data_IF_211292950821
#
_entry.id   IF_211292950821
#
_cell.length_a   1.000
_cell.length_b   1.000
_cell.length_c   1.000
_cell.angle_alpha   90.00
_cell.angle_beta   90.00
_cell.angle_gamma   90.00
#
_symmetry.space_group_name_H-M   'P 1'
#
loop_
_entity.id
_entity.type
_entity.pdbx_description
1 polymer ?
#
# COMPACT_ATOMS: atom_id res chain seq x y z
N UNK A 1 17.05 -15.68 19.37
CA UNK A 1 18.45 -15.54 19.40
C UNK A 1 18.67 -13.51 19.53
N UNK A 2 19.09 -12.39 19.91
CA UNK A 2 19.25 -11.21 19.66
C UNK A 2 19.90 -11.06 17.96
N UNK A 3 20.22 -10.38 17.43
CA UNK A 3 20.20 -10.62 15.61
C UNK A 3 21.77 -10.12 15.94
N UNK A 4 22.65 -9.30 16.98
CA UNK A 4 23.43 -8.70 17.30
C UNK A 4 25.12 -9.22 17.70
N UNK A 5 24.59 -11.50 16.88
CA UNK A 5 25.49 -12.37 16.65
C UNK A 5 25.99 -12.69 15.73
N UNK A 6 24.93 -12.19 14.89
CA UNK A 6 25.21 -13.06 13.24
C UNK A 6 26.37 -12.23 12.62
N UNK A 7 26.81 -12.95 11.47
CA UNK A 7 27.79 -12.73 10.94
C UNK A 7 27.01 -11.75 9.70
N UNK A 8 27.32 -10.96 9.34
CA UNK A 8 26.90 -9.91 8.39
C UNK A 8 27.69 -10.12 7.21
N UNK A 9 26.77 -10.06 5.50
CA UNK A 9 27.94 -10.85 4.93
C UNK A 9 27.07 -9.95 3.57
N UNK A 10 27.50 -9.18 2.54
CA UNK A 10 26.83 -8.60 1.50
C UNK A 10 26.63 -9.14 0.03
N UNK A 11 25.52 -9.42 0.04
CA UNK A 11 25.38 -10.23 -1.82
C UNK A 11 26.38 -9.56 -2.66
N UNK A 12 26.96 -10.59 -3.78
CA UNK A 12 28.19 -10.46 -4.23
C UNK A 12 29.72 -10.42 -4.04
N UNK A 13 29.61 -9.80 -2.35
CA UNK A 13 31.00 -9.93 -1.91
C UNK A 13 31.29 -11.26 -1.27
N UNK A 14 32.64 -11.52 -0.98
CA UNK A 14 33.43 -12.80 -0.30
C UNK A 14 33.62 -12.11 0.72
N UNK A 15 33.49 -12.67 1.67
CA UNK A 15 34.21 -12.35 3.27
C UNK A 15 34.08 -13.56 3.22
N UNK A 16 35.75 -13.21 4.52
CA UNK A 16 37.11 -13.76 5.65
C UNK A 16 37.09 -14.31 6.45
N UNK A 17 35.79 -14.94 7.18
CA UNK A 17 35.31 -15.77 8.16
C UNK A 17 36.56 -16.18 8.43
N UNK A 18 36.46 -15.81 9.74
CA UNK A 18 38.10 -16.62 11.05
C UNK A 18 37.07 -16.78 12.18
N UNK A 19 37.08 -18.22 12.38
CA UNK A 19 37.03 -19.25 13.45
C UNK A 19 37.90 -19.70 14.45
N UNK A 20 37.77 -20.38 15.42
CA UNK A 20 39.09 -20.43 16.05
C UNK A 20 38.00 -21.88 17.09
N UNK A 21 38.76 -22.72 17.74
CA UNK A 21 38.28 -23.78 18.45
C UNK A 21 38.91 -23.95 19.62
N UNK A 22 38.96 -24.97 20.90
CA UNK A 22 39.65 -25.74 21.80
C UNK A 22 39.74 -26.86 21.84
N UNK A 23 40.11 -27.55 20.76
CA UNK A 23 40.20 -29.22 20.63
C UNK A 23 41.27 -29.86 20.81
N UNK A 24 41.86 -31.35 21.26
CA UNK A 24 43.21 -31.88 20.45
C UNK A 24 43.17 -32.04 19.13
N UNK A 25 44.24 -32.31 18.51
CA UNK A 25 44.56 -33.02 17.32
C UNK A 25 43.70 -32.74 15.74
N UNK A 26 43.78 -31.44 15.88
CA UNK A 26 43.10 -30.57 14.34
C UNK A 26 43.95 -30.94 13.36
N UNK A 27 43.64 -31.71 12.06
CA UNK A 27 44.32 -31.62 11.48
C UNK A 27 44.12 -31.27 9.87
N UNK A 28 42.92 -31.35 9.57
CA UNK A 28 42.07 -30.61 8.84
C UNK A 28 41.13 -29.90 8.44
N UNK A 29 40.57 -29.23 7.84
CA UNK A 29 39.30 -28.76 8.23
C UNK A 29 38.61 -28.51 6.84
N UNK A 30 37.00 -29.20 6.84
CA UNK A 30 35.89 -28.81 5.65
C UNK A 30 35.09 -27.71 6.05
N UNK A 31 34.66 -26.79 5.47
CA UNK A 31 33.39 -25.88 5.50
C UNK A 31 31.98 -26.13 4.19
N UNK A 32 31.32 -25.94 5.58
CA UNK A 32 29.82 -26.22 4.29
C UNK A 32 28.70 -25.06 5.03
N UNK A 33 27.85 -24.59 3.79
CA UNK A 33 26.53 -24.08 4.31
C UNK A 33 25.57 -24.51 4.85
N UNK A 34 24.30 -24.37 4.89
CA UNK A 34 23.41 -24.60 4.95
C UNK A 34 22.36 -24.58 4.09
N UNK A 35 22.27 -23.72 3.04
CA UNK A 35 21.96 -23.13 1.92
C UNK A 35 22.62 -23.03 0.87
N UNK A 36 23.57 -23.28 0.02
CA UNK A 36 24.18 -23.11 -1.28
C UNK A 36 23.67 -21.94 -2.01
N UNK A 37 22.48 -21.44 -1.77
CA UNK A 37 21.62 -20.48 -2.92
C UNK A 37 21.58 -19.47 -2.26
N UNK A 38 22.10 -18.94 -0.65
CA UNK A 38 21.77 -17.99 -0.33
C UNK A 38 23.38 -17.49 0.53
N UNK A 39 24.35 -18.10 0.46
CA UNK A 39 26.21 -17.81 0.31
C UNK A 39 26.51 -19.33 0.08
N UNK A 40 27.57 -19.53 -0.28
CA UNK A 40 28.67 -20.31 -0.75
C UNK A 40 29.97 -20.27 -0.06
N UNK A 41 30.74 -21.48 -0.54
CA UNK A 41 32.05 -21.50 0.02
C UNK A 41 32.63 -21.66 -0.89
N UNK A 42 33.71 -20.64 -1.21
CA UNK A 42 34.94 -20.09 -2.24
C UNK A 42 36.17 -21.28 -1.52
N UNK A 43 36.62 -20.89 -0.62
CA UNK A 43 37.85 -21.43 -0.17
C UNK A 43 38.23 -21.60 1.28
N UNK A 44 38.53 -22.59 1.83
CA UNK A 44 39.02 -22.99 3.45
C UNK A 44 40.44 -23.25 3.07
N UNK A 45 40.98 -22.07 4.07
CA UNK A 45 42.54 -21.82 4.13
C UNK A 45 42.98 -23.03 5.53
N UNK A 46 44.92 -23.14 5.01
CA UNK A 46 44.95 -23.59 6.23
C UNK A 46 44.48 -23.55 7.51
N UNK A 47 44.72 -24.55 8.68
CA UNK A 47 44.72 -24.70 10.08
C UNK A 47 46.02 -23.82 10.46
N UNK A 48 45.71 -23.47 10.97
CA UNK A 48 46.96 -22.72 12.25
C UNK A 48 46.78 -22.60 13.81
N UNK A 49 47.77 -23.29 14.46
CA UNK A 49 47.62 -23.29 16.32
C UNK A 49 47.89 -21.55 16.22
N UNK A 50 46.31 -21.67 16.93
CA UNK A 50 46.51 -20.27 17.81
C UNK A 50 47.36 -19.65 18.83
N UNK A 51 47.77 -20.45 19.11
CA UNK A 51 48.03 -20.58 20.71
C UNK A 51 50.00 -20.85 20.48
N UNK A 52 50.45 -20.10 20.83
CA UNK A 52 52.31 -20.38 20.87
C UNK A 52 52.56 -20.83 22.46
N UNK A 53 51.10 -21.11 23.39
CA UNK A 53 51.36 -21.50 24.85
C UNK A 53 50.85 -23.19 25.08
N UNK A 54 49.95 -23.50 24.33
CA UNK A 54 49.27 -24.70 23.70
C UNK A 54 48.86 -25.08 22.50
N UNK A 55 49.04 -26.33 22.61
CA UNK A 55 48.47 -27.29 21.62
C UNK A 55 46.94 -27.70 21.13
N UNK A 56 46.18 -27.47 21.60
CA UNK A 56 45.03 -27.21 21.26
C UNK A 56 43.64 -26.08 20.89
N UNK A 57 44.24 -25.04 21.14
CA UNK A 57 43.90 -24.21 19.99
C UNK A 57 44.56 -23.76 18.41
N UNK A 58 43.49 -24.16 17.64
CA UNK A 58 43.00 -23.89 16.42
C UNK A 58 42.18 -23.04 15.93
N UNK A 59 42.70 -22.51 14.86
CA UNK A 59 41.84 -21.03 14.23
C UNK A 59 42.78 -21.45 12.89
N UNK A 60 41.12 -20.38 11.60
CA UNK A 60 41.64 -20.69 10.72
C UNK A 60 40.87 -19.74 9.66
N UNK A 61 41.11 -19.88 8.46
CA UNK A 61 39.89 -18.83 7.86
C UNK A 61 39.25 -19.67 6.70
N UNK A 62 38.15 -19.37 6.67
CA UNK A 62 36.75 -19.61 5.71
C UNK A 62 36.66 -18.72 4.51
N UNK A 63 37.12 -18.52 3.36
CA UNK A 63 35.98 -17.34 2.21
C UNK A 63 34.85 -17.73 1.90
N UNK A 64 33.91 -17.45 2.07
CA UNK A 64 32.16 -17.47 1.89
C UNK A 64 31.68 -16.40 1.01
N UNK A 65 31.24 -16.40 -0.20
CA UNK A 65 30.91 -15.15 -1.40
C UNK A 65 28.70 -15.65 -0.99
N UNK A 66 28.65 -14.37 -1.14
CA UNK A 66 27.14 -13.98 -0.67
C UNK A 66 26.51 -14.05 -1.98
N UNK A 67 25.40 -14.87 -2.14
CA UNK A 67 24.60 -15.52 -3.61
C UNK A 67 23.08 -14.65 -3.28
N UNK A 68 23.02 -14.65 -2.44
CA UNK A 68 21.66 -14.20 -2.51
C UNK A 68 21.11 -13.50 -0.98
N UNK A 69 19.70 -12.53 -0.57
CA UNK A 69 19.52 -12.39 0.82
C UNK A 69 18.53 -13.68 1.43
N UNK A 70 19.55 -13.72 2.70
CA UNK A 70 18.61 -14.83 3.54
C UNK A 70 19.58 -15.17 4.73
N UNK A 71 19.05 -16.22 5.61
CA UNK A 71 19.77 -16.50 6.92
C UNK A 71 20.52 -17.92 6.45
N UNK A 72 21.74 -18.19 6.87
CA UNK A 72 22.25 -19.34 6.57
C UNK A 72 22.97 -19.51 8.04
N UNK A 73 23.67 -20.72 7.90
CA UNK A 73 25.10 -21.02 8.89
C UNK A 73 25.81 -21.87 8.07
N UNK A 74 26.97 -21.05 8.47
CA UNK A 74 28.43 -22.35 8.26
C UNK A 74 28.72 -23.19 9.21
N UNK A 75 28.90 -24.49 8.43
CA UNK A 75 29.46 -25.16 9.80
C UNK A 75 30.74 -25.62 9.33
N UNK A 76 31.42 -25.17 10.29
CA UNK A 76 33.20 -26.05 10.19
C UNK A 76 33.40 -27.11 10.67
N UNK A 77 33.83 -28.24 9.71
CA UNK A 77 33.67 -29.35 10.22
C UNK A 77 35.49 -29.56 10.77
N UNK A 78 35.60 -30.03 11.43
CA UNK A 78 36.98 -30.53 12.40
C UNK A 78 37.10 -31.39 12.41
N UNK A 79 38.20 -32.21 11.68
CA UNK A 79 39.09 -33.30 11.45
C UNK A 79 40.21 -33.97 12.06
N UNK A 80 40.59 -35.05 12.53
CA UNK A 80 42.30 -35.70 12.82
C UNK A 80 42.85 -36.15 11.63
N UNK A 81 44.18 -36.33 12.67
CA UNK A 81 44.88 -37.29 10.94
C UNK A 81 43.94 -38.65 10.96
N UNK A 82 43.31 -39.16 11.13
CA UNK A 82 42.48 -40.29 10.31
C UNK A 82 41.34 -40.32 9.58
N UNK A 83 40.81 -38.42 9.60
CA UNK A 83 40.07 -37.94 9.06
C UNK A 83 38.84 -37.83 9.71
N UNK A 84 38.66 -38.32 10.44
CA UNK A 84 37.25 -38.58 11.61
C UNK A 84 37.24 -37.40 11.98
N UNK A 85 35.05 -37.14 12.49
CA UNK A 85 35.22 -35.60 12.45
C UNK A 85 35.29 -35.12 13.97
N UNK A 86 36.15 -34.36 14.67
CA UNK A 86 36.47 -34.61 15.87
C UNK A 86 35.60 -33.21 16.51
N UNK A 87 35.29 -32.61 16.12
CA UNK A 87 34.17 -31.45 16.40
C UNK A 87 33.56 -30.49 14.80
N UNK A 88 32.56 -29.84 15.50
CA UNK A 88 31.90 -29.27 14.14
C UNK A 88 31.94 -27.69 15.23
N UNK A 89 31.98 -26.41 14.39
CA UNK A 89 31.84 -25.03 14.60
C UNK A 89 30.30 -24.87 13.75
N UNK A 90 29.68 -24.40 14.52
CA UNK A 90 28.30 -23.32 13.72
C UNK A 90 28.34 -21.79 14.08
N UNK A 91 28.96 -20.98 12.78
CA UNK A 91 28.69 -20.05 12.89
C UNK A 91 27.23 -19.57 11.95
N UNK A 92 26.40 -18.49 12.86
CA UNK A 92 25.22 -18.24 11.64
C UNK A 92 25.10 -16.74 10.99
N UNK A 93 24.96 -16.99 9.65
CA UNK A 93 25.50 -15.67 9.09
C UNK A 93 23.53 -15.24 8.48
N UNK A 94 23.92 -14.25 8.33
CA UNK A 94 22.86 -13.59 7.32
C UNK A 94 23.40 -12.35 6.38
N UNK A 95 23.02 -12.82 5.49
CA UNK A 95 23.02 -11.86 3.92
C UNK A 95 22.15 -10.95 3.53
N UNK A 96 23.03 -9.65 3.49
CA UNK A 96 22.81 -8.30 3.26
C UNK A 96 22.29 -7.89 1.66
N UNK A 97 21.52 -7.40 1.00
CA UNK A 97 21.29 -6.98 -0.11
C UNK A 97 22.22 -6.13 -0.36
N UNK A 98 22.89 -5.65 -1.74
CA UNK A 98 23.85 -5.11 -2.25
C UNK A 98 23.72 -3.17 -1.97
N UNK A 99 22.01 -3.30 -2.89
CA UNK A 99 22.01 -2.20 -3.42
C UNK A 99 20.40 -1.44 -2.62
N UNK A 100 21.17 -1.31 -0.93
CA UNK A 100 19.91 -0.76 -0.20
C UNK A 100 19.26 0.76 -0.49
N UNK A 101 20.36 1.76 -1.27
CA UNK A 101 20.46 3.35 -1.30
C UNK A 101 18.72 3.65 -2.40
N UNK A 102 18.94 2.74 -3.38
CA UNK A 102 17.42 3.05 -3.90
C UNK A 102 15.98 2.56 -3.36
N UNK A 103 16.53 1.61 -2.68
CA UNK A 103 15.04 1.35 -1.06
C UNK A 103 15.17 1.95 -0.71
N UNK A 104 16.05 2.10 -0.04
CA UNK A 104 16.02 3.55 0.87
C UNK A 104 15.44 4.50 1.12
N UNK A 105 15.86 5.34 -0.68
CA UNK A 105 15.42 6.60 -0.60
C UNK A 105 13.78 5.90 -1.03
N UNK A 106 13.69 4.87 -2.10
CA UNK A 106 12.27 5.08 -2.11
C UNK A 106 11.35 5.31 -0.77
N UNK A 107 11.93 4.32 -0.18
CA UNK A 107 11.05 4.57 1.27
C UNK A 107 11.05 5.14 2.14
N UNK A 108 12.01 6.67 2.60
CA UNK A 108 11.64 7.83 2.71
C UNK A 108 10.91 9.12 1.83
N UNK A 109 10.87 8.24 0.37
CA UNK A 109 9.62 9.42 -0.22
C UNK A 109 8.69 9.11 -0.15
N UNK A 110 8.13 7.57 0.14
CA UNK A 110 6.51 6.63 0.35
C UNK A 110 6.45 7.20 1.84
N UNK A 111 7.21 6.82 2.78
CA UNK A 111 6.87 7.29 4.35
C UNK A 111 6.61 9.29 4.36
N UNK A 112 6.67 9.85 3.56
CA UNK A 112 6.76 11.09 3.40
C UNK A 112 5.31 11.48 2.54
N UNK A 113 5.22 10.84 1.46
CA UNK A 113 4.24 10.70 0.84
C UNK A 113 2.60 10.75 2.14
N UNK A 114 3.14 9.21 2.33
CA UNK A 114 1.72 8.47 3.62
C UNK A 114 1.61 9.85 4.43
N UNK A 115 2.42 10.09 4.80
CA UNK A 115 2.36 11.40 6.01
C UNK A 115 1.62 12.07 5.78
N UNK A 116 1.95 12.98 4.16
CA UNK A 116 1.29 13.82 4.04
C UNK A 116 0.17 13.75 3.47
N UNK A 117 -0.93 12.44 2.20
CA UNK A 117 -1.56 11.94 3.05
C UNK A 117 -3.00 12.15 3.86
N UNK A 118 -2.00 11.33 4.98
CA UNK A 118 -2.59 11.59 6.33
C UNK A 118 -2.91 13.26 6.67
N UNK A 119 -1.93 13.93 6.82
CA UNK A 119 -2.33 15.49 6.86
C UNK A 119 -3.66 15.49 6.12
N UNK A 120 -3.56 15.59 4.84
CA UNK A 120 -4.90 15.87 3.81
C UNK A 120 -6.27 14.91 4.29
N UNK A 121 -5.75 13.87 4.57
CA UNK A 121 -6.93 12.99 5.02
C UNK A 121 -7.66 13.40 6.15
N UNK A 122 -6.93 13.98 7.28
CA UNK A 122 -7.50 14.44 8.65
C UNK A 122 -7.66 16.22 8.22
N UNK A 123 -7.31 16.75 7.53
CA UNK A 123 -8.13 18.13 6.84
C UNK A 123 -9.20 17.93 5.77
N UNK A 124 -9.90 16.80 5.86
CA UNK A 124 -10.35 16.41 4.71
C UNK A 124 -12.00 15.95 5.54
N UNK A 125 -11.50 15.62 7.22
CA UNK A 125 -12.62 15.84 8.26
C UNK A 125 -13.76 16.60 8.13
N UNK A 126 -14.63 16.66 7.43
CA UNK A 126 -15.97 17.42 7.34
C UNK A 126 -17.05 16.79 8.69
N UNK A 127 -17.02 17.34 10.35
CA UNK A 127 -17.14 16.81 11.37
C UNK A 127 -18.87 16.47 10.81
N UNK A 128 -19.37 17.12 10.06
CA UNK A 128 -20.93 17.18 9.30
C UNK A 128 -21.61 15.74 8.73
N UNK A 129 -20.57 15.37 7.99
CA UNK A 129 -20.41 14.35 7.56
C UNK A 129 -19.87 12.74 8.69
N UNK A 130 -19.35 12.96 9.94
CA UNK A 130 -19.38 12.36 10.75
C UNK A 130 -20.73 12.25 11.52
N UNK A 131 -21.47 13.46 11.28
CA UNK A 131 -22.45 13.37 12.13
C UNK A 131 -23.69 12.81 11.72
N UNK A 132 -23.32 12.81 10.08
CA UNK A 132 -24.38 11.84 9.04
C UNK A 132 -24.56 10.39 9.59
N UNK A 133 -22.76 9.82 9.73
CA UNK A 133 -22.94 8.52 10.17
C UNK A 133 -23.82 7.90 11.09
N UNK A 134 -23.73 8.70 12.35
CA UNK A 134 -24.44 8.36 13.20
C UNK A 134 -26.42 8.30 12.84
N UNK A 135 -26.69 8.53 12.06
CA UNK A 135 -28.25 8.66 11.16
C UNK A 135 -28.30 7.99 10.20
N UNK A 136 -26.85 7.16 9.91
CA UNK A 136 -27.01 5.38 9.35
C UNK A 136 -25.93 4.58 8.93
N UNK A 137 -25.74 3.96 10.14
CA UNK A 137 -24.50 3.72 10.69
C UNK A 137 -24.19 2.30 10.27
N UNK A 138 -25.18 1.58 9.40
CA UNK A 138 -25.19 0.42 8.94
C UNK A 138 -24.15 -0.15 7.94
N UNK A 139 -23.88 0.61 6.48
CA UNK A 139 -22.71 0.55 5.72
C UNK A 139 -21.30 1.09 6.80
N UNK A 140 -21.26 2.25 7.52
CA UNK A 140 -20.11 2.18 7.75
C UNK A 140 -19.70 0.99 9.38
N UNK A 141 -20.63 0.72 9.92
CA UNK A 141 -20.17 -0.89 10.84
C UNK A 141 -19.79 -1.63 10.33
N UNK A 142 -20.16 -2.20 8.96
CA UNK A 142 -20.40 -2.97 8.15
C UNK A 142 -19.00 -3.21 7.85
N UNK A 143 -18.41 -2.22 7.24
CA UNK A 143 -16.43 -1.89 6.67
C UNK A 143 -16.12 -1.87 7.91
N UNK A 144 -16.26 -1.15 9.05
CA UNK A 144 -15.53 -1.61 10.20
C UNK A 144 -15.07 -3.05 10.99
N UNK A 145 -16.36 -3.87 10.44
CA UNK A 145 -15.78 -5.39 10.54
C UNK A 145 -15.03 -5.89 10.16
N UNK A 146 -15.82 -5.43 8.59
CA UNK A 146 -14.71 -6.33 7.13
C UNK A 146 -13.39 -5.82 7.40
N UNK A 147 -13.04 -4.70 7.77
CA UNK A 147 -11.63 -4.48 7.87
C UNK A 147 -11.03 -4.65 9.01
N UNK A 148 -11.14 -4.95 10.39
CA UNK A 148 -10.78 -5.31 11.76
C UNK A 148 -11.35 -6.49 12.82
N UNK A 149 -12.01 -7.42 11.72
CA UNK A 149 -12.42 -8.54 12.04
C UNK A 149 -12.12 -9.63 11.13
N UNK A 150 -12.75 -9.13 9.57
CA UNK A 150 -12.27 -10.39 8.77
C UNK A 150 -11.11 -10.33 8.19
N UNK A 151 -10.74 -9.07 7.62
CA UNK A 151 -9.63 -9.17 6.96
C UNK A 151 -7.94 -9.70 8.29
N UNK A 152 -8.34 -9.30 9.36
CA UNK A 152 -6.76 -9.67 10.34
C UNK A 152 -6.97 -11.53 10.03
N UNK A 153 -8.58 -12.13 10.16
CA UNK A 153 -8.29 -13.37 10.54
C UNK A 153 -8.40 -14.59 8.55
N UNK A 154 -8.81 -13.23 7.77
CA UNK A 154 -8.47 -14.11 6.45
C UNK A 154 -7.06 -13.98 6.37
N UNK A 155 -6.53 -12.92 6.53
CA UNK A 155 -4.86 -12.67 6.33
C UNK A 155 -4.11 -13.84 7.34
N UNK A 156 -4.51 -14.15 8.74
CA UNK A 156 -3.77 -14.92 9.16
C UNK A 156 -4.07 -16.58 8.65
N UNK A 157 -5.63 -16.75 8.82
CA UNK A 157 -5.71 -18.36 8.11
C UNK A 157 -5.30 -18.27 6.62
N UNK A 158 -5.05 -17.40 5.93
CA UNK A 158 -4.47 -17.57 4.55
C UNK A 158 -2.79 -18.01 4.94
N UNK A 159 -2.33 -17.28 5.32
CA UNK A 159 -0.82 -17.46 5.80
C UNK A 159 -0.49 -18.47 6.65
N UNK A 160 -1.12 -19.18 7.74
CA UNK A 160 -1.18 -20.56 8.25
C UNK A 160 -1.39 -21.62 7.02
N UNK A 161 -2.02 -21.29 6.36
CA UNK A 161 -2.82 -22.42 4.94
C UNK A 161 -1.16 -22.37 3.63
N UNK A 162 -0.46 -21.08 4.10
CA UNK A 162 0.10 -20.95 2.60
C UNK A 162 1.77 -21.19 3.14
N UNK A 163 1.90 -20.93 4.27
CA UNK A 163 3.25 -20.69 5.09
C UNK A 163 3.60 -20.84 5.87
N UNK A 164 3.19 -22.53 6.38
CA UNK A 164 3.30 -22.90 7.90
C UNK A 164 4.52 -22.93 8.46
N UNK A 165 5.49 -23.15 7.53
CA UNK A 165 6.86 -23.17 8.19
C UNK A 165 7.83 -22.00 8.19
N UNK A 166 7.27 -21.16 7.28
CA UNK A 166 7.59 -19.74 7.23
C UNK A 166 6.69 -18.56 7.31
N UNK A 167 7.17 -18.47 9.11
CA UNK A 167 6.95 -17.19 10.53
C UNK A 167 7.17 -15.76 9.36
N UNK A 168 8.13 -15.58 8.51
CA UNK A 168 8.64 -14.51 8.29
C UNK A 168 7.11 -13.85 7.26
N UNK A 169 6.95 -14.48 6.05
CA UNK A 169 6.00 -14.95 5.11
C UNK A 169 4.27 -14.85 6.31
N UNK A 170 4.19 -15.20 6.75
CA UNK A 170 2.58 -15.18 7.98
C UNK A 170 2.64 -14.32 8.34
N UNK A 171 4.04 -13.53 9.12
CA UNK A 171 3.80 -11.34 9.45
C UNK A 171 3.37 -10.92 8.15
N UNK A 172 4.04 -10.92 7.50
CA UNK A 172 4.14 -10.03 6.26
C UNK A 172 2.75 -9.66 5.53
N UNK A 173 2.29 -10.86 5.73
CA UNK A 173 1.02 -11.16 4.75
C UNK A 173 -0.18 -10.74 5.96
N UNK A 174 -0.18 -11.13 7.52
CA UNK A 174 -0.84 -10.88 8.39
C UNK A 174 -1.10 -9.22 8.92
N UNK A 175 0.39 -8.51 8.35
CA UNK A 175 0.42 -7.16 8.46
C UNK A 175 -0.71 -6.70 7.34
N UNK A 176 -0.08 -6.68 6.18
CA UNK A 176 -1.31 -6.49 5.00
C UNK A 176 -2.47 -6.66 4.97
N UNK A 177 -2.90 -7.59 5.58
CA UNK A 177 -4.39 -7.55 5.71
C UNK A 177 -4.80 -7.31 7.11
N UNK A 178 -4.09 -6.71 8.24
CA UNK A 178 -4.44 -6.11 9.13
C UNK A 178 -4.17 -4.32 9.06
N UNK A 179 -4.01 -3.80 8.32
CA UNK A 179 -3.85 -2.34 8.28
C UNK A 179 -5.46 -1.69 7.80
N UNK A 180 -5.03 -0.45 7.67
CA UNK A 180 -6.37 0.27 7.48
C UNK A 180 -6.43 0.08 5.79
N UNK A 181 -8.05 0.75 5.24
CA UNK A 181 -8.23 0.62 3.83
C UNK A 181 -7.71 1.88 2.90
N UNK A 182 -7.10 1.15 2.06
CA UNK A 182 -5.88 2.05 0.95
C UNK A 182 -6.48 3.08 0.17
N UNK A 183 -6.33 3.98 0.33
CA UNK A 183 -6.85 5.21 -0.69
C UNK A 183 -7.21 5.00 -1.87
N UNK A 184 -6.98 4.07 -2.85
CA UNK A 184 -6.90 3.73 -3.86
C UNK A 184 -8.58 2.85 -3.99
N UNK A 185 -8.78 2.60 -2.84
CA UNK A 185 -10.46 1.90 -2.94
C UNK A 185 -11.09 3.34 -3.19
N UNK A 186 -10.75 4.61 -3.59
CA UNK A 186 -12.08 5.86 -3.61
C UNK A 186 -11.82 5.43 -5.38
N UNK A 187 -10.91 5.88 -5.85
CA UNK A 187 -10.53 5.48 -7.24
C UNK A 187 -11.78 4.25 -7.89
N UNK A 188 -11.36 3.08 -7.62
CA UNK A 188 -12.08 1.78 -7.67
C UNK A 188 -13.83 1.58 -7.55
N UNK A 189 -13.90 2.43 -6.44
CA UNK A 189 -15.27 2.32 -6.01
C UNK A 189 -16.05 3.56 -7.18
N UNK A 190 -15.32 4.69 -7.14
CA UNK A 190 -15.85 5.47 -8.53
C UNK A 190 -16.10 4.86 -9.60
N UNK A 191 -14.75 3.77 -10.40
CA UNK A 191 -14.92 3.53 -11.47
C UNK A 191 -16.01 2.08 -11.37
N UNK A 192 -16.34 1.69 -10.48
CA UNK A 192 -17.05 0.57 -10.55
C UNK A 192 -18.42 0.82 -10.49
N UNK A 193 -18.75 2.24 -9.83
CA UNK A 193 -20.01 2.80 -9.43
C UNK A 193 -20.96 2.41 -8.28
N UNK A 194 -20.10 2.50 -7.46
CA UNK A 194 -20.00 2.26 -5.93
C UNK A 194 -20.08 3.45 -5.47
N UNK A 195 -20.86 3.13 -4.26
CA UNK A 195 -21.24 4.77 -3.34
C UNK A 195 -19.72 5.59 -2.77
N UNK A 196 -19.31 6.43 -3.64
CA UNK A 196 -18.06 7.27 -3.15
C UNK A 196 -18.18 8.02 -1.88
N UNK A 197 -18.87 8.31 -1.25
CA UNK A 197 -18.79 9.34 0.01
C UNK A 197 -18.64 8.16 0.90
N UNK A 198 -19.13 7.08 0.99
CA UNK A 198 -19.27 5.83 1.81
C UNK A 198 -17.62 5.19 1.60
N UNK A 199 -17.26 4.96 0.79
CA UNK A 199 -15.46 4.51 0.51
C UNK A 199 -14.83 5.81 1.13
N UNK A 200 -14.74 6.90 0.81
CA UNK A 200 -13.72 7.76 1.71
C UNK A 200 -14.10 8.11 2.93
N UNK A 201 -15.40 7.49 3.67
CA UNK A 201 -15.90 7.74 5.22
C UNK A 201 -15.65 6.51 5.85
N UNK A 202 -15.68 5.72 4.87
CA UNK A 202 -14.84 4.06 5.63
C UNK A 202 -13.84 3.82 5.48
N UNK A 203 -12.51 5.08 4.54
CA UNK A 203 -11.03 4.77 4.55
C UNK A 203 -10.83 5.56 5.74
N UNK A 204 -11.41 6.94 6.24
CA UNK A 204 -11.32 7.82 7.05
C UNK A 204 -11.53 7.18 8.37
N UNK A 205 -12.69 6.27 8.24
CA UNK A 205 -12.98 5.60 9.88
C UNK A 205 -11.84 4.49 10.65
N UNK A 206 -11.53 3.65 8.92
CA UNK A 206 -10.19 2.74 9.44
C UNK A 206 -8.79 3.18 9.29
N UNK A 207 -8.42 4.11 8.70
CA UNK A 207 -7.88 4.80 9.53
C UNK A 207 -7.14 5.39 10.73
N UNK A 208 -8.37 5.74 10.99
CA UNK A 208 -8.31 6.42 12.65
C UNK A 208 -8.51 5.33 13.48
N UNK A 209 -9.32 4.12 13.06
CA UNK A 209 -9.31 3.02 14.05
C UNK A 209 -8.00 1.63 13.80
N UNK A 210 -7.11 2.29 12.84
CA UNK A 210 -5.52 1.78 13.01
C UNK A 210 -5.01 1.62 14.02
N UNK A 211 -4.92 3.12 14.63
CA UNK A 211 -3.91 3.48 15.67
C UNK A 211 -4.35 2.45 16.72
N UNK A 212 -4.96 2.04 16.95
CA UNK A 212 -5.55 0.96 18.44
C UNK A 212 -5.13 -0.91 17.64
N UNK A 213 -6.02 -1.16 16.66
CA UNK A 213 -6.52 -2.02 16.36
C UNK A 213 -5.35 -3.00 15.84
N UNK A 214 -4.38 -2.15 14.83
CA UNK A 214 -2.99 -3.17 14.27
C UNK A 214 -2.27 -3.45 15.11
N UNK A 215 -2.07 -2.43 16.00
CA UNK A 215 -0.93 -3.30 17.44
C UNK A 215 -1.78 -4.10 18.25
N UNK A 216 -2.96 -4.01 18.23
CA UNK A 216 -4.06 -4.93 19.20
C UNK A 216 -3.77 -6.05 18.36
N UNK A 217 -4.07 -6.51 17.17
CA UNK A 217 -3.91 -7.37 16.15
C UNK A 217 -2.39 -8.05 16.07
N UNK A 218 -1.46 -7.57 16.01
CA UNK A 218 -0.58 -7.83 16.26
C UNK A 218 0.23 -8.72 17.55
N UNK A 219 -0.22 -7.86 18.63
CA UNK A 219 0.07 -8.16 20.64
C UNK A 219 -0.83 -9.53 20.25
N UNK A 220 -2.22 -9.81 19.79
CA UNK A 220 -3.16 -11.17 19.94
C UNK A 220 -2.28 -12.51 18.86
N UNK A 221 -2.17 -12.37 18.04
CA UNK A 221 -1.79 -13.40 16.70
C UNK A 221 -0.20 -13.54 16.53
N UNK A 222 0.40 -12.28 16.98
CA UNK A 222 2.12 -12.20 16.34
C UNK A 222 2.63 -13.62 17.54
N UNK A 223 1.87 -13.93 18.74
CA UNK A 223 2.83 -15.37 19.50
C UNK A 223 2.59 -16.26 18.59
N UNK A 224 1.28 -16.85 18.22
CA UNK A 224 1.01 -17.68 17.33
C UNK A 224 1.40 -17.84 15.97
N UNK A 225 2.05 -16.78 15.48
CA UNK A 225 2.91 -16.67 14.36
C UNK A 225 4.23 -16.90 14.26
N UNK A 226 5.06 -16.42 15.54
CA UNK A 226 6.35 -16.71 15.49
C UNK A 226 6.40 -18.24 16.46
N UNK A 227 5.92 -18.27 17.30
CA UNK A 227 5.73 -19.89 17.66
C UNK A 227 7.51 -20.00 18.11
N UNK A 228 7.96 -21.49 17.76
CA UNK A 228 9.54 -21.93 18.55
C UNK A 228 10.44 -20.83 17.31
N UNK A 229 10.16 -19.63 16.59
CA UNK A 229 10.74 -19.18 15.41
C UNK A 229 11.87 -18.32 15.88
N UNK A 230 13.31 -18.09 15.46
CA UNK A 230 14.41 -18.03 16.19
C UNK A 230 14.72 -16.27 16.42
N UNK A 231 13.41 -15.31 15.72
CA UNK A 231 12.91 -14.00 15.88
C UNK A 231 12.16 -12.96 16.53
N UNK A 232 12.53 -11.76 17.11
CA UNK A 232 11.48 -11.59 18.06
C UNK A 232 10.34 -10.67 17.21
N UNK A 233 9.19 -10.90 17.14
CA UNK A 233 8.40 -9.54 16.63
C UNK A 233 8.72 -8.21 17.70
N UNK A 234 8.70 -7.17 17.03
CA UNK A 234 9.48 -5.69 18.33
C UNK A 234 7.78 -4.87 18.38
N UNK A 235 6.83 -5.57 19.13
CA UNK A 235 5.57 -5.10 19.52
C UNK A 235 5.57 -3.79 19.65
N UNK A 236 6.47 -3.28 20.62
CA UNK A 236 6.49 -1.85 21.27
C UNK A 236 6.89 -0.85 19.84
N UNK A 237 7.84 -1.34 19.29
CA UNK A 237 8.15 -0.05 17.92
C UNK A 237 7.05 -0.47 16.68
N UNK A 238 6.21 -1.51 16.25
CA UNK A 238 4.93 -1.14 15.84
C UNK A 238 4.45 -0.55 16.33
N UNK A 239 3.93 -0.87 17.77
CA UNK A 239 2.86 0.14 18.19
C UNK A 239 3.41 1.66 18.52
N UNK A 240 4.60 1.92 18.21
CA UNK A 240 4.90 3.26 18.55
C UNK A 240 5.55 4.34 16.92
N UNK A 241 5.14 3.19 16.38
CA UNK A 241 5.30 3.53 14.63
C UNK A 241 3.77 3.65 14.06
N UNK A 242 2.84 2.94 14.37
CA UNK A 242 1.61 3.15 14.18
C UNK A 242 0.80 4.48 14.72
N UNK A 243 0.87 4.32 16.22
CA UNK A 243 0.86 5.70 16.88
C UNK A 243 1.59 6.47 16.29
N UNK A 244 2.69 6.98 15.77
CA UNK A 244 3.48 8.05 15.14
C UNK A 244 3.07 8.46 14.00
N UNK A 245 2.22 7.36 13.18
CA UNK A 245 1.11 8.01 11.79
C UNK A 245 -0.03 8.71 12.78
N UNK A 246 -0.11 8.37 13.77
CA UNK A 246 -1.83 9.00 14.04
C UNK A 246 -1.36 10.57 13.97
N UNK A 247 0.18 10.70 14.45
CA UNK A 247 0.38 12.74 14.52
C UNK A 247 0.05 13.30 12.87
N UNK A 248 0.74 12.96 11.78
CA UNK A 248 0.09 13.20 10.48
C UNK A 248 -1.40 13.91 10.79
N UNK A 249 -1.88 12.60 11.51
CA UNK A 249 -3.43 12.96 10.57
C UNK A 249 -4.68 13.90 11.66
N UNK A 250 -3.57 13.35 13.41
CA UNK A 250 -4.46 14.98 14.12
C UNK A 250 -4.12 16.15 13.93
N UNK A 251 -3.15 16.31 12.88
CA UNK A 251 -2.59 17.90 12.36
C UNK A 251 -2.97 17.95 11.43
N UNK A 252 -4.08 16.74 10.45
CA UNK A 252 -4.89 17.59 9.59
C UNK A 252 -6.39 18.09 10.13
N UNK A 253 -6.73 17.24 11.15
CA UNK A 253 -7.98 17.56 11.80
C UNK A 253 -7.56 18.98 12.47
N UNK A 254 -6.58 19.04 12.83
CA UNK A 254 -6.39 20.54 13.44
C UNK A 254 -6.49 21.78 12.44
N UNK A 255 -5.81 21.46 10.96
CA UNK A 255 -6.09 22.25 10.44
C UNK A 255 -6.93 22.29 9.34
N UNK A 256 -8.22 21.85 9.70
CA UNK A 256 -9.74 21.76 8.94
C UNK A 256 -10.09 22.29 10.51
N UNK A 257 -10.36 22.95 11.70
CA UNK A 257 -10.56 23.11 12.38
C UNK A 257 -10.06 24.64 12.86
N UNK A 258 -8.89 24.85 12.43
CA UNK A 258 -8.83 26.07 12.40
C UNK A 258 -8.27 27.12 11.47
N UNK A 259 -7.95 26.51 10.37
CA UNK A 259 -8.17 26.49 9.08
C UNK A 259 -8.57 26.49 7.91
N UNK A 260 -9.84 26.52 7.88
CA UNK A 260 -10.96 25.84 7.13
C UNK A 260 -10.63 25.79 5.53
N UNK A 261 -10.06 27.42 5.33
CA UNK A 261 -9.86 27.84 4.10
C UNK A 261 -8.52 26.95 3.34
N UNK A 262 -7.31 26.52 4.32
CA UNK A 262 -6.34 25.27 3.97
C UNK A 262 -6.46 24.23 4.00
N UNK A 263 -7.84 23.62 4.71
CA UNK A 263 -8.28 22.29 4.72
C UNK A 263 -9.00 22.16 3.38
N UNK A 264 -9.89 23.16 3.21
CA UNK A 264 -10.73 23.14 1.37
C UNK A 264 -9.55 22.97 0.28
N UNK A 265 -8.65 23.65 0.70
CA UNK A 265 -7.24 23.28 -0.41
C UNK A 265 -6.72 22.24 -0.65
N UNK A 266 -6.29 21.41 0.61
CA UNK A 266 -5.81 20.08 1.02
C UNK A 266 -6.69 19.09 0.20
N UNK A 267 -8.28 19.59 0.76
CA UNK A 267 -8.98 18.25 0.23
C UNK A 267 -9.20 18.57 -1.33
N UNK A 268 -8.86 19.28 -2.18
CA UNK A 268 -8.64 19.09 -3.34
C UNK A 268 -7.74 18.66 -4.04
N UNK A 269 -6.81 18.37 -3.42
CA UNK A 269 -5.19 18.15 -3.48
C UNK A 269 -5.60 15.97 -3.35
N UNK A 270 -6.19 15.92 -1.94
CA UNK A 270 -6.58 14.40 -1.75
C UNK A 270 -6.35 13.57 -2.88
N UNK A 271 -7.33 13.81 -4.17
CA UNK A 271 -7.42 12.78 -5.60
C UNK A 271 -6.33 12.71 -6.49
N UNK A 272 -5.77 14.10 -6.50
CA UNK A 272 -4.51 13.87 -7.22
C UNK A 272 -3.27 13.74 -6.67
N UNK A 273 -2.87 13.84 -6.02
CA UNK A 273 -2.15 13.35 -5.15
C UNK A 273 -2.46 12.03 -4.32
N UNK A 274 -3.23 11.23 -3.98
CA UNK A 274 -3.19 9.71 -4.44
C UNK A 274 -3.56 9.50 -5.18
N UNK A 275 -3.58 9.63 -6.88
CA UNK A 275 -3.22 8.96 -7.98
C UNK A 275 -1.67 9.48 -7.78
N UNK A 276 -0.77 10.54 -8.28
CA UNK A 276 0.60 10.39 -7.80
C UNK A 276 1.37 9.65 -7.30
N UNK A 277 0.60 9.09 -5.93
CA UNK A 277 1.08 8.20 -5.10
C UNK A 277 1.37 6.50 -5.63
N UNK A 278 0.04 6.11 -6.17
CA UNK A 278 -0.18 5.11 -6.94
C UNK A 278 0.76 4.71 -7.97
N UNK A 279 0.56 6.17 -8.58
CA UNK A 279 1.93 6.10 -10.27
C UNK A 279 3.52 5.79 -9.48
N UNK A 280 3.61 6.67 -8.47
CA UNK A 280 4.77 6.40 -8.39
C UNK A 280 5.57 4.97 -7.45
N UNK A 281 4.14 4.48 -6.21
CA UNK A 281 4.50 3.02 -6.10
C UNK A 281 4.54 1.99 -7.27
N UNK A 282 3.65 2.20 -8.12
CA UNK A 282 3.77 1.39 -9.30
C UNK A 282 4.89 1.55 -10.08
N UNK A 283 5.86 2.82 -10.50
CA UNK A 283 6.44 3.22 -11.48
C UNK A 283 7.61 2.81 -10.71
N UNK A 284 8.38 4.17 -9.39
CA UNK A 284 9.13 3.87 -8.92
C UNK A 284 9.51 3.00 -8.13
N UNK A 285 8.65 2.81 -7.60
CA UNK A 285 8.33 1.59 -6.40
C UNK A 285 8.58 0.14 -6.75
N UNK A 286 8.28 -0.40 -8.12
CA UNK A 286 8.77 -1.17 -8.61
C UNK A 286 10.38 -1.35 -9.25
N UNK A 287 10.72 -0.05 -9.92
CA UNK A 287 11.80 -0.43 -9.98
C UNK A 287 13.24 -0.24 -9.08
N UNK A 288 12.65 0.64 -7.90
CA UNK A 288 14.00 0.56 -6.80
C UNK A 288 13.69 -0.58 -6.10
N UNK A 289 12.85 -1.66 -6.14
CA UNK A 289 12.64 -2.95 -5.50
C UNK A 289 12.55 -4.16 -6.32
N UNK A 290 13.30 -4.03 -7.74
CA UNK A 290 13.78 -5.03 -9.01
C UNK A 290 13.80 -6.70 -7.92
N UNK A 291 14.52 -6.50 -7.15
CA UNK A 291 15.21 -7.92 -6.35
C UNK A 291 13.85 -8.43 -5.67
N UNK A 292 12.76 -7.31 -5.18
CA UNK A 292 11.54 -8.79 -4.74
C UNK A 292 10.93 -9.93 -5.52
N UNK A 293 10.80 -9.23 -6.84
CA UNK A 293 10.51 -9.79 -7.88
C UNK A 293 10.75 -11.72 -8.11
N UNK A 294 12.57 -11.33 -7.33
CA UNK A 294 13.39 -12.88 -7.66
C UNK A 294 12.87 -13.72 -5.97
N UNK A 295 12.26 -13.25 -5.12
CA UNK A 295 11.35 -13.67 -4.04
C UNK A 295 10.16 -13.82 -4.49
N UNK A 296 9.29 -13.77 -5.36
CA UNK A 296 8.04 -14.06 -6.04
C UNK A 296 7.91 -15.55 -6.06
N UNK A 297 8.00 -16.74 -4.91
CA UNK A 297 7.39 -18.28 -4.76
C UNK A 297 5.82 -18.14 -5.51
N UNK A 298 5.52 -18.99 -6.23
CA UNK A 298 4.02 -19.05 -6.52
C UNK A 298 2.96 -19.33 -5.74
N UNK A 299 3.37 -19.51 -4.15
CA UNK A 299 2.71 -19.59 -2.93
C UNK A 299 2.42 -17.81 -2.75
N UNK A 300 3.44 -17.14 -2.71
CA UNK A 300 3.61 -15.77 -2.48
C UNK A 300 2.82 -14.74 -3.55
N UNK A 301 2.76 -15.28 -4.81
CA UNK A 301 1.23 -15.31 -5.78
C UNK A 301 -0.08 -15.23 -5.71
N UNK A 302 0.34 -16.73 -5.20
CA UNK A 302 -1.56 -16.92 -5.01
C UNK A 302 -1.62 -16.42 -3.29
N UNK A 303 -1.13 -16.56 -2.50
CA UNK A 303 -1.50 -15.27 -0.88
C UNK A 303 -1.88 -13.97 -1.17
N UNK A 304 -1.25 -13.28 -2.18
CA UNK A 304 -1.04 -11.94 -2.52
C UNK A 304 -2.13 -11.47 -3.46
N UNK A 305 -2.61 -12.20 -4.15
CA UNK A 305 -3.90 -12.79 -4.66
C UNK A 305 -5.22 -13.19 -3.65
N UNK A 306 -4.90 -14.49 -3.00
CA UNK A 306 -6.32 -14.64 -2.14
C UNK A 306 -6.60 -13.51 -1.14
N UNK A 307 -5.33 -12.68 -0.71
CA UNK A 307 -5.89 -11.41 0.32
C UNK A 307 -6.77 -10.52 -0.20
N UNK A 308 -6.88 -9.91 -1.37
CA UNK A 308 -7.92 -8.73 -1.60
C UNK A 308 -8.82 -9.04 -2.07
N UNK A 309 -8.60 -10.68 -2.61
CA UNK A 309 -9.43 -11.56 -3.54
C UNK A 309 -10.80 -12.05 -2.39
N UNK A 310 -10.29 -12.74 -1.09
CA UNK A 310 -11.06 -12.86 0.19
C UNK A 310 -11.86 -11.86 0.43
N UNK A 311 -10.56 -10.59 0.94
CA UNK A 311 -11.38 -9.47 1.08
C UNK A 311 -12.82 -8.71 0.73
N UNK A 312 -12.46 -8.65 -1.36
CA UNK A 312 -13.59 -8.26 -2.06
C UNK A 312 -14.96 -9.23 -1.73
N UNK A 313 -14.89 -10.41 -1.68
CA UNK A 313 -15.74 -11.94 -1.31
C UNK A 313 -16.49 -11.51 -0.23
N UNK A 314 -15.56 -11.65 0.86
CA UNK A 314 -16.33 -11.25 2.42
C UNK A 314 -17.14 -9.85 2.71
N UNK A 315 -16.53 -8.73 2.19
CA UNK A 315 -17.29 -7.47 1.91
C UNK A 315 -18.25 -7.08 0.98
N UNK A 316 -18.60 -8.30 0.31
CA UNK A 316 -19.72 -7.89 -0.90
C UNK A 316 -20.83 -8.96 -0.17
N UNK A 317 -20.32 -10.21 0.52
CA UNK A 317 -21.20 -11.08 1.18
C UNK A 317 -21.72 -10.78 2.71
N UNK A 318 -21.22 -10.00 3.18
CA UNK A 318 -21.80 -9.38 4.66
C UNK A 318 -22.79 -8.15 4.19
N UNK A 319 -22.27 -7.28 2.84
CA UNK A 319 -23.21 -6.45 2.74
C UNK A 319 -24.30 -6.78 2.15
N UNK A 320 -23.77 -7.84 1.30
CA UNK A 320 -25.60 -8.59 0.74
C UNK A 320 -26.09 -9.48 1.50
N UNK A 321 -25.59 -9.86 2.83
CA UNK A 321 -26.36 -10.64 3.77
C UNK A 321 -27.31 -9.76 4.56
N UNK A 322 -26.94 -8.23 4.76
CA UNK A 322 -27.79 -7.19 5.34
C UNK A 322 -28.70 -6.15 4.83
N UNK A 323 -28.45 -6.72 3.11
CA UNK A 323 -29.26 -5.87 2.17
C UNK A 323 -29.33 -5.19 1.87
N UNK A 324 -28.21 -4.30 1.83
CA UNK A 324 -27.71 -3.19 1.54
C UNK A 324 -27.75 -2.57 0.52
N UNK A 325 -27.80 -1.96 -0.43
CA UNK A 325 -28.10 -0.62 -1.85
C UNK A 325 -27.03 -1.22 -2.70
N UNK A 326 -26.99 -1.60 -3.53
CA UNK A 326 -26.01 -2.25 -4.45
C UNK A 326 -24.47 -1.37 -5.18
N UNK A 327 -25.32 0.04 -4.91
CA UNK A 327 -23.90 0.78 -4.21
C UNK A 327 -22.97 1.14 -3.60
N UNK A 328 -23.69 0.72 -2.57
CA UNK A 328 -23.12 0.74 -1.08
C UNK A 328 -22.37 -0.62 -1.22
N UNK A 329 -22.96 -1.93 -1.58
CA UNK A 329 -22.06 -3.27 -1.25
C UNK A 329 -20.83 -3.25 -2.45
N UNK A 330 -20.76 -2.82 -2.91
CA UNK A 330 -19.80 -2.47 -3.70
C UNK A 330 -18.51 -1.50 -3.56
N UNK A 331 -19.20 -0.58 -2.70
CA UNK A 331 -17.67 0.24 -1.85
C UNK A 331 -17.52 -0.34 -0.80
N UNK A 332 -17.98 -1.08 0.11
CA UNK A 332 -17.49 -2.47 1.15
C UNK A 332 -17.03 -3.30 0.83
N UNK A 333 -17.33 -3.85 -0.47
CA UNK A 333 -16.53 -5.00 -1.13
C UNK A 333 -14.90 -4.54 -1.63
N UNK A 334 -14.95 -3.30 -2.01
CA UNK A 334 -13.41 -2.66 -2.60
C UNK A 334 -12.83 -2.22 -1.67
N UNK A 335 -13.60 -1.61 -0.72
CA UNK A 335 -12.98 -1.23 0.54
C UNK A 335 -12.16 -1.82 1.71
N UNK A 336 -12.89 -3.27 1.81
CA UNK A 336 -12.41 -4.98 2.19
C UNK A 336 -11.42 -5.29 1.90
N UNK A 337 -11.26 -4.90 0.55
CA UNK A 337 -10.27 -5.89 -0.31
C UNK A 337 -8.82 -5.05 -0.29
N UNK A 338 -9.04 -3.40 -0.76
CA UNK A 338 -8.02 -2.80 -0.80
C UNK A 338 -7.17 -2.14 0.34
N UNK A 339 -6.52 -2.79 0.73
CA UNK A 339 -5.66 -2.47 2.31
C UNK A 339 -4.37 -1.42 1.77
N UNK A 340 -4.35 -1.06 2.58
CA UNK A 340 -3.13 0.04 3.18
C UNK A 340 -1.66 -0.52 2.81
N UNK A 341 -1.43 -1.24 2.14
CA UNK A 341 0.06 -2.26 1.87
C UNK A 341 0.86 -1.59 2.27
N UNK A 342 1.24 -0.02 1.38
CA UNK A 342 2.35 1.11 2.31
C UNK A 342 2.61 0.70 3.42
N UNK A 343 1.48 0.89 3.87
CA UNK A 343 1.95 1.18 6.26
C UNK A 343 2.48 -0.39 5.97
N UNK A 344 2.00 -1.31 5.94
CA UNK A 344 2.42 -2.51 5.94
C UNK A 344 4.06 -2.68 5.72
N UNK A 345 4.31 -2.32 4.35
CA UNK A 345 5.65 -2.49 4.34
C UNK A 345 6.63 -1.02 5.05
N UNK A 346 6.14 -0.10 5.32
CA UNK A 346 6.68 0.53 6.07
C UNK A 346 7.07 0.25 7.96
N UNK A 347 5.85 -0.44 8.49
CA UNK A 347 6.21 -1.38 10.01
C UNK A 347 6.77 -2.55 9.74
N UNK A 348 7.23 -3.25 8.79
CA UNK A 348 8.18 -4.31 8.22
C UNK A 348 9.50 -3.54 8.49
N UNK A 349 9.60 -2.41 7.46
CA UNK A 349 11.52 -2.29 7.22
C UNK A 349 11.90 -1.23 8.26
N UNK A 350 10.84 -0.49 8.93
CA UNK A 350 11.37 0.48 9.85
C UNK A 350 11.21 -0.54 11.49
N UNK A 351 10.85 -1.63 11.42
CA UNK A 351 10.59 -2.22 12.73
C UNK A 351 11.52 -3.96 12.84
N UNK A 352 11.26 -4.32 11.75
CA UNK A 352 12.51 -5.66 11.72
C UNK A 352 13.80 -4.85 10.93
N UNK A 353 15.52 -6.10 11.79
CA UNK A 353 16.14 -5.60 11.00
C UNK A 353 16.55 -6.56 9.54
N UNK A 354 17.27 -5.91 9.24
CA UNK A 354 17.89 -6.85 7.47
C UNK A 354 18.46 -8.15 8.15
N UNK A 355 18.04 -9.45 7.21
CA UNK A 355 17.09 -9.84 6.28
C UNK A 355 15.95 -9.93 6.30
N UNK A 356 15.37 -9.79 7.67
CA UNK A 356 13.47 -9.93 8.07
C UNK A 356 12.96 -9.31 7.67
N UNK A 357 13.49 -8.13 7.75
CA UNK A 357 13.09 -6.51 6.83
C UNK A 357 12.34 -6.90 5.41
N UNK A 358 13.44 -7.84 4.68
CA UNK A 358 13.61 -7.61 3.05
C UNK A 358 12.48 -8.75 2.64
N UNK A 359 12.69 -9.96 3.28
CA UNK A 359 11.98 -11.06 3.36
C UNK A 359 10.88 -11.01 3.44
N UNK A 360 10.05 -9.92 4.71
CA UNK A 360 9.52 -9.70 4.40
C UNK A 360 7.74 -8.81 4.35
N UNK A 361 8.73 -7.79 3.39
CA UNK A 361 7.80 -6.91 2.76
C UNK A 361 7.57 -7.49 1.26
N UNK A 362 8.14 -8.63 0.44
CA UNK A 362 7.33 -9.66 -0.59
C UNK A 362 6.17 -9.65 -0.28
N UNK A 363 5.73 -9.89 0.77
CA UNK A 363 3.82 -10.72 1.01
C UNK A 363 3.21 -9.30 0.41
N UNK A 364 3.22 -8.17 1.09
CA UNK A 364 2.30 -7.00 0.94
C UNK A 364 2.78 -6.50 -0.30
N UNK A 365 3.89 -6.58 -0.97
CA UNK A 365 4.01 -6.49 -2.39
C UNK A 365 3.45 -7.23 -3.35
N UNK A 366 3.59 -8.59 -2.93
CA UNK A 366 2.90 -9.40 -4.01
C UNK A 366 0.98 -8.65 -4.20
N UNK A 367 0.78 -8.80 -2.55
CA UNK A 367 -0.45 -8.28 -2.73
C UNK A 367 -1.32 -7.25 -3.32
N UNK A 368 0.15 -5.82 -3.21
CA UNK A 368 -0.53 -4.59 -4.01
C UNK A 368 -0.28 -4.90 -5.73
N UNK A 369 0.37 -5.75 -6.24
CA UNK A 369 0.53 -6.11 -7.58
C UNK A 369 -0.83 -6.64 -8.00
N UNK A 370 -1.13 -7.30 -6.90
CA UNK A 370 -2.22 -8.53 -7.60
C UNK A 370 -3.45 -7.42 -7.11
N UNK A 371 -4.23 -6.86 -6.77
CA UNK A 371 -5.07 -5.98 -5.82
C UNK A 371 -6.03 -5.64 -7.17
N UNK A 372 -5.07 -4.77 -8.07
CA UNK A 372 -6.12 -4.14 -9.26
C UNK A 372 -6.73 -5.21 -10.35
N UNK A 373 -6.10 -6.70 -10.62
CA UNK A 373 -6.22 -7.49 -11.07
C UNK A 373 -7.98 -8.23 -11.14
N UNK A 374 -8.59 -8.67 -10.09
CA UNK A 374 -9.63 -8.88 -9.70
C UNK A 374 -10.74 -7.33 -10.33
N UNK A 375 -10.21 -6.05 -10.01
CA UNK A 375 -10.76 -4.93 -10.28
C UNK A 375 -11.45 -4.77 -11.86
N UNK A 376 -9.86 -5.08 -12.27
CA UNK A 376 -9.66 -4.49 -14.05
C UNK A 376 -10.42 -5.43 -14.60
N UNK A 377 -10.69 -7.14 -13.85
CA UNK A 377 -11.65 -7.80 -14.54
C UNK A 377 -13.28 -7.50 -14.27
N UNK A 378 -13.82 -7.33 -13.38
CA UNK A 378 -14.77 -6.58 -13.13
C UNK A 378 -15.19 -5.60 -13.78
N UNK A 379 -14.36 -4.40 -13.96
CA UNK A 379 -14.14 -3.40 -14.71
C UNK A 379 -14.85 -3.32 -16.94
N UNK A 380 -13.62 -4.45 -16.90
CA UNK A 380 -14.37 -4.99 -18.33
C UNK A 380 -15.66 -5.69 -18.30
N UNK A 381 -15.47 -6.60 -17.56
CA UNK A 381 -17.20 -7.33 -17.41
C UNK A 381 -18.34 -6.27 -17.44
N UNK A 382 -18.04 -5.35 -16.97
CA UNK A 382 -19.43 -4.10 -16.49
C UNK A 382 -19.33 -3.17 -17.76
N UNK A 383 -18.04 -2.86 -18.54
CA UNK A 383 -17.95 -2.16 -20.06
C UNK A 383 -18.59 -3.03 -20.77
N UNK A 384 -18.50 -4.38 -20.70
CA UNK A 384 -19.18 -5.13 -21.72
C UNK A 384 -20.60 -5.56 -21.60
N UNK A 385 -20.82 -5.74 -20.44
CA UNK A 385 -22.64 -5.51 -20.25
C UNK A 385 -23.15 -4.26 -20.65
N UNK A 386 -22.71 -3.31 -20.08
CA UNK A 386 -23.22 -1.44 -20.54
C UNK A 386 -23.23 -1.46 -22.03
N UNK A 387 -21.83 -2.05 -22.82
CA UNK A 387 -21.84 -1.84 -24.53
C UNK A 387 -23.29 -2.96 -25.06
N UNK A 388 -23.60 -4.14 -24.32
CA UNK A 388 -24.57 -5.00 -24.69
C UNK A 388 -26.06 -4.68 -24.83
N UNK A 389 -26.43 -3.13 -23.48
CA UNK A 389 -27.46 -2.69 -22.91
C UNK A 389 -27.63 -1.33 -23.61
N UNK A 390 -27.01 -0.97 -24.51
CA UNK A 390 -26.37 0.44 -25.05
C UNK A 390 -27.13 1.53 -23.83
N UNK A 391 -26.87 2.84 -24.43
CA UNK A 391 -26.35 4.05 -23.57
C UNK A 391 -27.57 4.35 -22.87
N UNK A 392 -29.34 4.25 -23.49
CA UNK A 392 -30.27 4.78 -23.00
C UNK A 392 -30.89 4.15 -21.80
N UNK A 393 -30.47 3.20 -21.38
CA UNK A 393 -30.61 2.67 -19.81
C UNK A 393 -30.24 3.38 -19.20
N UNK A 394 -29.12 3.45 -19.24
CA UNK A 394 -28.11 3.94 -17.92
C UNK A 394 -28.02 5.43 -18.00
N UNK A 395 -28.56 6.59 -18.78
CA UNK A 395 -29.52 7.86 -18.85
C UNK A 395 -30.33 7.78 -18.35
N UNK A 396 -31.59 7.18 -18.35
CA UNK A 396 -32.46 6.81 -18.02
C UNK A 396 -32.95 6.55 -16.75
N UNK A 397 -32.03 5.96 -16.17
CA UNK A 397 -31.17 5.61 -14.78
C UNK A 397 -30.67 6.93 -13.90
N UNK A 398 -30.10 7.33 -14.19
CA UNK A 398 -29.23 8.84 -14.27
C UNK A 398 -30.73 10.16 -14.20
N UNK A 399 -31.27 9.94 -15.11
CA UNK A 399 -32.39 11.38 -14.40
C UNK A 399 -33.35 10.82 -13.30
N UNK A 400 -33.34 9.36 -13.69
CA UNK A 400 -34.40 9.31 -12.56
C UNK A 400 -34.12 9.24 -10.84
N UNK A 401 -32.65 8.63 -10.89
CA UNK A 401 -31.98 9.17 -9.56
C UNK A 401 -31.63 10.64 -9.05
N UNK A 402 -31.32 11.29 -10.21
CA UNK A 402 -31.23 13.10 -9.92
C UNK A 402 -32.86 13.41 -9.74
N UNK A 403 -33.61 13.23 -10.59
CA UNK A 403 -35.36 13.39 -10.09
C UNK A 403 -35.24 13.46 -8.61
N UNK A 404 -35.04 12.08 -7.76
CA UNK A 404 -35.25 11.73 -6.54
C UNK A 404 -34.22 12.49 -5.66
N UNK A 405 -32.81 12.46 -5.76
CA UNK A 405 -32.63 13.91 -5.27
C UNK A 405 -32.80 15.25 -5.35
N UNK A 406 -33.42 15.36 -6.51
CA UNK A 406 -34.33 16.62 -6.21
C UNK A 406 -35.24 16.72 -5.53
N UNK A 407 -35.85 15.99 -5.68
CA UNK A 407 -37.71 15.58 -4.67
C UNK A 407 -37.07 15.55 -3.25
N UNK A 408 -35.70 15.04 -3.13
CA UNK A 408 -35.27 14.58 -1.10
C UNK A 408 -35.16 16.38 -0.39
N UNK A 409 -34.66 16.87 -1.77
CA UNK A 409 -33.78 18.44 -1.74
C UNK A 409 -35.30 19.49 -1.19
N UNK A 410 -35.85 19.14 -2.37
CA UNK A 410 -37.21 19.89 -2.04
C UNK A 410 -38.45 19.94 -1.23
N UNK A 411 -38.23 18.41 -0.21
CA UNK A 411 -39.23 18.32 0.52
C UNK A 411 -38.15 18.95 2.02
N UNK A 412 -37.13 19.00 1.63
CA UNK A 412 -36.15 19.65 3.41
C UNK A 412 -36.95 21.12 3.11
N UNK A 413 -36.85 21.66 2.19
CA UNK A 413 -37.24 23.51 2.03
C UNK A 413 -38.19 23.53 2.46
N UNK A 414 -39.90 23.00 2.06
CA UNK A 414 -40.97 22.97 2.34
C UNK A 414 -41.64 22.64 4.00
N UNK A 415 -40.34 21.70 4.38
CA UNK A 415 -40.73 21.36 5.82
C UNK A 415 -39.89 22.64 7.06
N UNK A 416 -39.22 23.72 6.54
CA UNK A 416 -38.66 24.75 7.25
C UNK A 416 -39.56 25.88 7.44
N UNK A 417 -40.19 25.98 6.84
CA UNK A 417 -41.32 27.54 6.79
C UNK A 417 -42.93 27.40 6.87
N UNK A 418 -42.91 27.56 8.70
CA UNK A 418 -44.57 27.21 9.22
C UNK A 418 -44.18 28.02 10.68
N UNK A 419 -44.64 28.86 10.53
CA UNK A 419 -45.04 29.88 11.88
C UNK A 419 -44.77 31.54 11.98
N UNK A 420 -45.99 31.80 12.59
CA UNK A 420 -45.99 33.44 12.43
C UNK A 420 -46.62 34.16 11.17
N UNK A 421 -46.94 34.74 10.83
CA UNK A 421 -48.88 35.15 12.04
C UNK A 421 -50.01 35.98 10.81
N UNK A 422 -51.13 36.17 11.51
CA UNK A 422 -52.19 36.11 10.48
C UNK A 422 -53.06 37.52 10.89
N UNK A 423 -52.61 38.76 9.97
CA UNK A 423 -54.04 39.38 10.16
C UNK A 423 -54.04 41.16 9.45
N UNK A 424 -54.97 41.67 9.07
CA UNK A 424 -55.26 42.65 8.25
C UNK A 424 -55.93 42.57 7.08
N UNK A 425 -56.93 42.85 6.80
CA UNK A 425 -57.62 42.95 5.07
C UNK A 425 -57.39 44.41 4.73
N UNK A 426 -57.61 44.39 3.52
CA UNK A 426 -57.51 46.14 2.54
C UNK A 426 -58.06 45.29 0.76
N UNK A 427 -58.83 46.75 1.06
CA UNK A 427 -59.50 46.76 -0.27
C UNK A 427 -58.85 47.08 -1.51
N UNK A 428 -59.10 46.79 -2.68
CA UNK A 428 -59.52 47.32 -3.79
C UNK A 428 -58.51 48.31 -4.67
N UNK A 429 -57.72 47.36 -6.09
CA UNK A 429 -58.05 48.55 -7.02
C UNK A 429 -57.81 48.01 -8.02
N UNK A 430 -58.54 48.80 -9.47
CA UNK A 430 -58.37 48.01 -10.87
C UNK A 430 -57.77 49.16 -11.51
N UNK A 431 -56.68 48.59 -12.59
CA UNK A 431 -56.68 48.90 -14.12
C UNK A 431 -55.57 48.14 -15.12
N UNK A 432 -55.70 47.91 -16.06
CA UNK A 432 -56.59 48.60 -16.85
C UNK A 432 -55.72 48.83 -18.50
N UNK A 433 -55.51 48.42 -18.94
CA UNK A 433 -54.97 48.51 -20.85
C UNK A 433 -54.55 47.18 -21.34
N UNK A 434 -54.65 47.22 -22.62
CA UNK A 434 -54.48 46.89 -23.97
C UNK A 434 -53.27 46.93 -24.46
N UNK A 435 -52.70 46.71 -25.32
CA UNK A 435 -53.00 45.61 -26.45
C UNK A 435 -52.24 45.36 -27.90
N UNK A 436 -52.04 43.83 -28.31
CA UNK A 436 -51.75 43.99 -30.16
C UNK A 436 -51.16 44.50 -30.58
N UNK A 437 -49.55 44.18 -30.77
CA UNK A 437 -49.38 43.63 -32.63
C UNK A 437 -48.42 43.31 -32.88
N UNK A 438 -47.69 42.25 -33.79
CA UNK A 438 -47.12 42.76 -35.14
C UNK A 438 -45.89 42.77 -35.36
N UNK A 439 -44.98 42.45 -35.92
CA UNK A 439 -45.05 41.34 -36.89
C UNK A 439 -43.57 40.88 -37.32
N UNK A 440 -43.38 40.56 -38.48
CA UNK A 440 -41.90 39.60 -39.33
C UNK A 440 -41.73 39.99 -40.72
N UNK A 441 -40.35 38.76 -41.19
CA UNK A 441 -39.70 39.64 -42.28
C UNK A 441 -38.48 40.80 -42.06
N UNK A 442 -37.79 40.69 -42.77
CA UNK A 442 -36.97 39.49 -43.78
C UNK A 442 -35.91 40.24 -44.81
N UNK A 443 -34.83 39.38 -44.72
CA UNK A 443 -33.36 39.81 -45.83
C UNK A 443 -32.17 38.65 -45.82
N UNK A 444 -31.80 38.26 -46.75
CA UNK A 444 -30.90 38.24 -48.04
C UNK A 444 -29.44 39.12 -48.06
N UNK A 445 -28.30 37.83 -48.53
CA UNK A 445 -27.74 37.68 -49.47
C UNK A 445 -27.87 38.90 -50.62
N UNK A 446 -26.85 38.93 -51.33
CA UNK A 446 -25.43 38.39 -51.22
C UNK A 446 -24.42 39.09 -51.88
N UNK A 447 -23.02 38.88 -52.43
CA UNK A 447 -21.80 37.97 -52.76
C UNK A 447 -20.43 38.40 -52.62
N UNK A 448 -19.36 37.29 -52.64
CA UNK A 448 -18.24 37.96 -53.04
C UNK A 448 -16.85 36.68 -52.92
N UNK A 449 -16.55 36.23 -54.20
CA UNK A 449 -15.87 34.89 -54.25
C UNK A 449 -14.49 35.79 -55.01
N UNK A 450 -13.43 35.42 -54.87
CA UNK A 450 -12.20 35.20 -55.54
C UNK A 450 -11.21 34.43 -54.83
N UNK A 451 -10.41 33.43 -55.89
CA UNK A 451 -9.37 32.21 -55.48
C UNK A 451 -8.20 33.22 -56.19
N UNK A 452 -7.01 32.45 -54.93
CA UNK A 452 -5.73 31.70 -55.42
C UNK A 452 -4.57 31.30 -54.40
N UNK A 453 -3.91 30.50 -55.21
CA UNK A 453 -3.02 29.62 -54.58
C UNK A 453 -1.48 30.17 -54.85
N UNK A 454 -0.55 30.33 -53.46
CA UNK A 454 0.55 30.80 -53.75
C UNK A 454 2.05 29.68 -53.36
N UNK A 455 2.50 29.51 -53.20
CA UNK A 455 3.30 28.11 -53.04
C UNK A 455 4.84 28.73 -52.14
N UNK A 456 5.06 28.08 -50.94
CA UNK A 456 6.84 27.74 -50.49
C UNK A 456 7.94 29.05 -50.60
N UNK A 457 8.73 28.87 -49.91
CA UNK A 457 9.82 29.18 -49.38
C UNK A 457 10.79 29.07 -48.43
N UNK A 458 11.66 28.35 -48.65
CA UNK A 458 12.64 28.47 -47.04
C UNK A 458 13.68 28.94 -47.61
N UNK A 459 14.39 29.78 -46.50
CA UNK A 459 16.03 30.37 -46.32
C UNK A 459 16.70 29.60 -44.64
N UNK A 460 17.72 29.16 -44.70
CA UNK A 460 18.24 29.36 -43.19
C UNK A 460 18.97 30.23 -42.52
N UNK A 461 19.32 30.32 -41.17
CA UNK A 461 20.65 31.30 -40.75
C UNK A 461 20.20 30.87 -38.97
N UNK A 462 21.37 30.09 -39.07
CA UNK A 462 21.55 30.25 -37.42
C UNK A 462 23.36 30.46 -36.99
N UNK A 463 23.78 31.15 -35.98
CA UNK A 463 24.83 31.15 -35.55
C UNK A 463 25.54 30.97 -33.99
N UNK A 464 26.11 29.84 -33.80
CA UNK A 464 26.80 29.87 -32.11
C UNK A 464 26.17 30.27 -30.89
N UNK A 465 26.57 29.52 -30.23
CA UNK A 465 27.28 28.73 -29.10
C UNK A 465 28.10 29.82 -28.01
N UNK A 466 28.78 29.70 -26.81
CA UNK A 466 29.15 28.05 -26.27
C UNK A 466 29.08 28.17 -24.85
N UNK A 467 29.18 27.07 -24.09
CA UNK A 467 29.89 26.31 -22.87
C UNK A 467 29.08 25.79 -22.06
N UNK A 468 28.90 25.03 -21.22
CA UNK A 468 30.44 24.76 -20.22
C UNK A 468 30.39 22.93 -20.39
N UNK A 469 31.89 22.70 -20.01
CA UNK A 469 32.44 20.53 -19.96
C UNK A 469 31.52 20.15 -18.75
N UNK A 470 32.05 18.80 -19.24
CA UNK A 470 31.68 17.48 -18.29
C UNK A 470 33.31 17.41 -17.18
N UNK A 471 32.99 17.05 -16.33
CA UNK A 471 34.34 16.58 -15.04
C UNK A 471 34.00 15.75 -14.29
N UNK A 472 34.13 14.40 -14.78
CA UNK A 472 34.38 13.52 -13.16
C UNK A 472 35.18 14.00 -12.19
N UNK A 473 35.16 13.58 -10.71
CA UNK A 473 35.84 12.77 -9.61
C UNK A 473 35.31 12.32 -8.65
N UNK A 474 35.51 11.40 -8.01
CA UNK A 474 35.13 10.35 -6.76
C UNK A 474 33.81 10.45 -6.72
#
# INVERSE_FOLDING_TARGET
MEPRQLMQVVEGTSHVVRWFTVLPDVASVTAKVEDERVSRVEAVGPVLNASSLDNFTFSGIVEVSATFIGYNKLRVFLHDDLGSVTGEVEMPMSVLLSYQKLSDLFMMIASVLVAVLYVIMGATLDMKVLALIIKKPIGPLVGIVCQYLFMPLIAFGLAKATFPDNPLGQLGLFLGGSCPGGGASNMWTHLLGGSLDLSIMMTFISTVTAFATVPLWVLLMGPTIVGDANFVIPYKDIAVLVFSLSMPCALGILIAKFLPRVGKVLGKMLTPLTLFNVIFLFTFGVYANLYVFSLFEVKTIFAGFGLPFLGYLSGMGLASLLRLPMKDRVAISIETGIQNMTIAIIILKLTLEAPASELTVVFPAAAVLMTPIPLLVMLIIRRLYLWRRGPQEEEEKTEKEKEMEAKETNGKVESGGGKAEAGGGGTVEKDGNKAKTGGAKEEQTDEGKVERNGTAGVVEGGIDNPGVEVEDTF
#
